data_IF_639262070807
#
_entry.id   IF_639262070807
#
_cell.length_a   1.000
_cell.length_b   1.000
_cell.length_c   1.000
_cell.angle_alpha   90.00
_cell.angle_beta   90.00
_cell.angle_gamma   90.00
#
_symmetry.space_group_name_H-M   'P 1'
#
loop_
_entity.id
_entity.type
_entity.pdbx_description
1 polymer ?
#
# COMPACT_ATOMS: atom_id res chain seq x y z
N UNK A 1 -9.98 1.82 -5.94
CA UNK A 1 -10.18 0.44 -6.22
C UNK A 1 -9.28 -0.35 -6.57
N UNK A 2 -8.29 -0.08 -7.98
CA UNK A 2 -7.37 -0.41 -8.82
C UNK A 2 -6.31 -0.54 -8.08
N UNK A 3 -5.82 0.41 -6.90
CA UNK A 3 -4.33 0.56 -5.78
C UNK A 3 -4.39 -0.31 -5.13
N UNK A 4 -5.69 -0.60 -4.30
CA UNK A 4 -5.54 -1.43 -3.45
C UNK A 4 -5.78 -2.88 -3.55
N UNK A 5 -6.61 -3.48 -4.78
CA UNK A 5 -6.34 -4.72 -5.44
C UNK A 5 -5.41 -4.81 -6.09
N UNK A 6 -4.55 -4.24 -6.48
CA UNK A 6 -3.05 -4.46 -7.33
C UNK A 6 -2.23 -4.48 -6.17
N UNK A 7 -2.22 -3.46 -5.03
CA UNK A 7 -1.59 -3.67 -3.71
C UNK A 7 -1.48 -4.87 -2.78
N UNK A 8 -2.48 -5.46 -3.01
CA UNK A 8 -3.42 -6.96 -2.15
C UNK A 8 -2.47 -8.54 -3.33
N UNK A 9 -2.85 -7.95 -4.63
CA UNK A 9 -2.52 -9.05 -5.55
C UNK A 9 -0.75 -9.16 -5.37
N UNK A 10 -0.24 -8.06 -4.99
CA UNK A 10 1.41 -7.88 -4.85
C UNK A 10 1.93 -8.71 -3.86
N UNK A 11 0.92 -8.52 -2.71
CA UNK A 11 1.28 -9.13 -1.11
C UNK A 11 1.26 -10.41 -1.26
N UNK A 12 0.03 -11.14 -1.72
CA UNK A 12 -0.58 -12.06 -1.37
C UNK A 12 -0.87 -13.07 -2.49
N UNK A 13 -0.51 -12.77 -3.86
CA UNK A 13 -0.95 -13.58 -5.08
C UNK A 13 0.27 -14.56 -5.13
N UNK A 14 -0.50 -16.02 -5.28
CA UNK A 14 0.27 -17.12 -5.29
C UNK A 14 1.58 -17.42 -6.22
N UNK A 15 0.50 -16.38 -7.04
CA UNK A 15 1.49 -16.28 -9.14
C UNK A 15 3.14 -15.53 -8.56
N UNK A 16 3.78 -16.43 -8.56
CA UNK A 16 5.56 -15.92 -8.10
C UNK A 16 5.76 -14.41 -9.37
N UNK A 17 4.89 -14.33 -10.82
CA UNK A 17 4.98 -13.17 -11.44
C UNK A 17 4.65 -11.80 -10.80
N UNK A 18 3.54 -12.25 -10.24
CA UNK A 18 2.48 -11.08 -9.39
C UNK A 18 3.23 -10.86 -8.05
N UNK A 19 3.00 -11.97 -7.47
CA UNK A 19 3.68 -12.08 -5.73
C UNK A 19 4.82 -11.60 -5.26
N UNK A 20 4.89 -10.76 -4.67
CA UNK A 20 6.82 -10.55 -4.25
C UNK A 20 6.91 -11.47 -3.21
N UNK A 21 6.15 -12.13 -2.25
CA UNK A 21 6.16 -13.06 -1.61
C UNK A 21 6.37 -14.80 -2.14
N UNK A 22 5.42 -14.49 -2.74
CA UNK A 22 5.48 -16.00 -3.69
C UNK A 22 7.02 -15.91 -4.54
N UNK A 23 7.22 -15.04 -4.92
CA UNK A 23 8.37 -15.01 -6.03
C UNK A 23 9.85 -14.86 -4.96
N UNK A 24 9.84 -14.26 -3.85
CA UNK A 24 10.85 -14.24 -2.47
C UNK A 24 10.81 -16.30 -2.74
N UNK A 25 9.84 -16.80 -2.16
CA UNK A 25 9.91 -17.88 -1.73
C UNK A 25 10.16 -18.91 -2.46
N UNK A 26 10.06 -18.94 -4.09
CA UNK A 26 10.26 -19.51 -4.99
C UNK A 26 12.08 -19.89 -5.43
N UNK A 27 12.25 -18.00 -5.30
CA UNK A 27 13.80 -17.80 -5.34
C UNK A 27 14.61 -18.72 -4.05
N UNK A 28 14.01 -18.38 -3.17
CA UNK A 28 14.94 -18.97 -1.76
C UNK A 28 14.69 -20.48 -1.65
N UNK A 29 13.47 -21.16 -2.56
CA UNK A 29 13.60 -22.57 -2.18
C UNK A 29 14.34 -23.07 -3.26
N UNK A 30 14.96 -22.43 -4.14
CA UNK A 30 15.65 -22.88 -5.35
C UNK A 30 17.37 -23.09 -5.09
N UNK A 31 17.45 -21.68 -4.31
CA UNK A 31 18.64 -21.58 -3.69
C UNK A 31 19.11 -22.60 -2.50
N UNK A 32 18.26 -23.06 -1.69
CA UNK A 32 18.29 -24.18 -1.04
C UNK A 32 18.95 -25.61 -1.82
N UNK A 33 18.19 -25.44 -2.40
CA UNK A 33 18.07 -26.78 -3.71
C UNK A 33 19.89 -26.56 -3.86
N UNK A 34 20.34 -25.89 -3.76
CA UNK A 34 21.46 -25.63 -5.14
C UNK A 34 21.32 -25.05 -6.31
N UNK A 35 20.10 -24.99 -6.56
CA UNK A 35 19.73 -24.33 -7.76
C UNK A 35 19.68 -23.11 -8.37
N UNK A 36 20.42 -22.70 -9.41
CA UNK A 36 20.53 -21.03 -10.10
C UNK A 36 19.27 -21.04 -10.50
N UNK A 37 18.05 -20.01 -10.40
CA UNK A 37 17.15 -19.61 -11.30
C UNK A 37 17.43 -18.16 -12.34
N UNK A 38 17.59 -18.19 -13.40
CA UNK A 38 17.28 -16.93 -14.30
C UNK A 38 16.85 -15.82 -13.46
N UNK A 39 16.68 -14.14 -13.36
CA UNK A 39 18.02 -14.24 -14.06
C UNK A 39 19.32 -13.99 -12.98
N UNK A 40 19.16 -14.80 -11.79
CA UNK A 40 20.52 -14.87 -11.16
C UNK A 40 21.92 -15.53 -11.25
N UNK A 41 22.74 -14.94 -11.78
CA UNK A 41 24.11 -15.58 -12.21
C UNK A 41 24.31 -16.52 -11.34
N UNK A 42 24.43 -15.85 -10.09
CA UNK A 42 25.24 -16.32 -9.12
C UNK A 42 24.86 -16.65 -7.64
N UNK A 43 24.98 -17.26 -6.67
CA UNK A 43 24.03 -17.83 -5.93
C UNK A 43 23.70 -16.25 -4.85
N UNK A 44 24.55 -15.79 -4.28
CA UNK A 44 24.76 -14.28 -3.82
C UNK A 44 23.34 -13.14 -4.50
N UNK A 45 23.49 -13.38 -6.13
CA UNK A 45 22.65 -12.68 -6.69
C UNK A 45 20.69 -13.32 -6.20
N UNK A 46 21.36 -14.51 -6.16
CA UNK A 46 20.12 -15.14 -5.60
C UNK A 46 19.64 -14.47 -3.73
N UNK A 47 19.95 -14.60 -3.06
CA UNK A 47 19.93 -14.17 -1.81
C UNK A 47 19.34 -12.48 -2.04
N UNK A 48 20.05 -11.77 -3.26
CA UNK A 48 19.35 -10.29 -2.97
C UNK A 48 18.19 -10.33 -3.49
N UNK A 49 17.86 -11.09 -4.18
CA UNK A 49 16.41 -10.72 -4.80
C UNK A 49 15.30 -11.02 -3.79
N UNK A 50 15.60 -12.24 -3.24
CA UNK A 50 14.50 -12.65 -2.37
C UNK A 50 15.34 -11.81 -1.42
N UNK A 51 15.89 -10.82 -0.67
CA UNK A 51 15.72 -10.00 0.06
C UNK A 51 14.89 -8.47 -0.73
N UNK A 52 15.80 -8.25 -1.52
CA UNK A 52 14.52 -7.15 -2.01
C UNK A 52 13.00 -7.57 -2.39
N UNK A 53 13.01 -8.50 -2.79
CA UNK A 53 11.03 -8.81 -2.78
C UNK A 53 10.33 -9.01 -1.67
N UNK A 54 11.37 -9.33 -0.58
CA UNK A 54 10.84 -8.97 1.04
C UNK A 54 10.58 -7.43 1.23
N UNK A 55 11.47 -6.69 0.97
CA UNK A 55 11.51 -4.89 0.90
C UNK A 55 10.34 -4.41 0.65
N UNK A 56 10.29 -4.95 -0.92
CA UNK A 56 8.96 -4.64 -1.54
C UNK A 56 7.70 -4.80 -1.11
N UNK A 57 7.82 -6.47 -1.03
CA UNK A 57 6.38 -6.70 0.16
C UNK A 57 6.30 -5.67 1.54
N UNK A 58 7.42 -5.32 1.94
CA UNK A 58 7.30 -4.54 3.15
C UNK A 58 6.73 -3.00 3.33
N UNK A 59 7.52 -2.74 1.73
CA UNK A 59 6.86 -1.03 1.65
C UNK A 59 5.48 -0.74 1.07
N UNK A 60 5.20 -2.26 0.43
CA UNK A 60 3.87 -2.20 -0.10
C UNK A 60 2.68 -2.28 0.38
N UNK A 61 3.12 -2.75 1.52
CA UNK A 61 2.13 -3.30 3.11
C UNK A 61 1.93 -2.01 3.97
N UNK A 62 3.32 -1.16 3.82
CA UNK A 62 2.74 0.49 4.60
C UNK A 62 2.15 1.30 3.87
N UNK A 63 2.52 1.35 2.76
CA UNK A 63 2.11 2.12 1.46
C UNK A 63 0.40 1.90 1.59
N UNK A 64 -0.01 0.47 1.30
CA UNK A 64 -1.71 0.47 1.39
C UNK A 64 -1.87 0.57 2.72
N UNK A 65 -1.40 0.51 4.15
CA UNK A 65 -2.09 0.76 4.83
C UNK A 65 -2.37 2.52 5.43
N UNK A 66 -1.35 3.35 4.55
CA UNK A 66 -1.46 4.70 4.42
C UNK A 66 -2.73 5.34 3.72
N UNK A 67 -2.49 4.17 2.46
CA UNK A 67 -4.04 4.65 1.39
C UNK A 67 -5.37 4.41 2.01
N UNK A 68 -5.50 3.00 2.65
CA UNK A 68 -6.54 2.89 3.61
C UNK A 68 -7.07 3.63 4.95
N UNK A 69 -5.54 4.25 5.52
CA UNK A 69 -5.97 5.18 6.45
C UNK A 69 -6.73 6.76 6.02
N UNK A 70 -5.97 6.73 4.40
CA UNK A 70 -6.64 8.16 4.16
C UNK A 70 -8.24 8.07 3.62
N UNK A 71 -8.76 7.51 3.15
CA UNK A 71 -9.37 6.74 2.70
C UNK A 71 -10.78 6.83 3.97
N UNK A 72 -10.09 5.90 4.94
CA UNK A 72 -10.99 5.95 6.02
C UNK A 72 -11.34 7.33 6.91
N UNK A 73 -10.40 8.27 7.12
CA UNK A 73 -10.34 9.31 7.20
C UNK A 73 -11.75 10.46 6.50
N UNK A 74 -11.24 10.14 5.26
CA UNK A 74 -12.02 11.17 4.19
C UNK A 74 -13.73 10.34 4.21
N UNK A 75 -14.05 9.09 4.31
CA UNK A 75 -14.74 8.64 4.61
C UNK A 75 -15.66 8.85 5.18
N UNK A 76 -14.73 8.68 6.87
CA UNK A 76 -15.78 9.75 7.88
C UNK A 76 -16.09 10.74 7.94
N UNK A 77 -15.16 11.74 7.75
CA UNK A 77 -15.20 13.02 7.69
C UNK A 77 -16.56 14.01 6.10
N UNK A 78 -16.35 12.91 5.53
CA UNK A 78 -17.34 12.67 4.41
C UNK A 78 -19.13 12.50 4.84
N UNK A 79 -19.00 11.39 5.51
CA UNK A 79 -20.28 11.23 6.72
C UNK A 79 -20.64 12.41 7.76
N UNK A 80 -19.16 13.02 7.78
CA UNK A 80 -19.89 14.25 9.15
C UNK A 80 -20.26 15.07 8.68
N UNK A 81 -19.63 15.77 7.23
CA UNK A 81 -20.42 16.43 6.83
C UNK A 81 -21.88 16.46 6.24
N UNK A 82 -21.92 15.00 5.56
CA UNK A 82 -23.31 14.86 5.11
C UNK A 82 -24.58 15.07 6.18
N UNK A 83 -24.57 15.11 7.50
CA UNK A 83 -25.15 15.37 8.71
C UNK A 83 -25.31 16.62 9.12
N UNK A 84 -24.37 17.29 8.71
CA UNK A 84 -24.70 18.76 8.75
C UNK A 84 -25.78 19.04 7.98
N UNK A 85 -27.14 20.29 8.27
CA UNK A 85 -28.06 19.89 7.54
C UNK A 85 -28.24 22.14 6.88
N UNK A 86 -27.32 22.53 7.80
CA UNK A 86 -26.83 23.31 7.19
C UNK A 86 -25.45 23.81 6.54
N UNK A 87 -25.08 24.93 5.76
CA UNK A 87 -24.26 25.39 5.05
C UNK A 87 -22.99 25.97 6.74
N UNK A 88 -21.77 25.19 5.91
CA UNK A 88 -20.82 25.35 7.27
C UNK A 88 -19.72 26.77 6.62
N UNK A 89 -19.90 27.30 5.79
CA UNK A 89 -19.23 28.57 4.86
C UNK A 89 -19.52 29.59 6.32
N UNK A 90 -17.91 30.37 6.32
CA UNK A 90 -18.59 31.72 7.31
C UNK A 90 -17.25 32.34 6.23
N UNK A 91 -18.24 33.22 5.19
CA UNK A 91 -16.96 33.99 4.78
C UNK A 91 -16.43 35.37 5.13
N UNK A 92 -17.61 36.11 6.28
CA UNK A 92 -16.77 36.90 7.20
C UNK A 92 -16.93 37.00 8.40
N UNK A 93 -15.56 37.31 9.68
CA UNK A 93 -14.93 36.70 10.61
C UNK A 93 -16.76 37.17 11.26
N UNK A 94 -16.64 36.09 12.74
CA UNK A 94 -17.79 36.39 13.39
C UNK A 94 -17.74 37.28 14.10
N UNK A 95 -16.60 38.48 14.20
CA UNK A 95 -16.09 39.81 14.76
C UNK A 95 -16.58 40.59 13.91
N UNK A 96 -16.89 40.56 13.21
CA UNK A 96 -17.33 41.46 11.92
C UNK A 96 -18.92 42.11 11.75
N UNK A 97 -19.56 41.10 12.46
CA UNK A 97 -20.93 40.70 12.14
C UNK A 97 -22.00 41.99 13.32
N UNK A 98 -21.36 42.34 14.04
CA UNK A 98 -22.16 43.35 14.99
C UNK A 98 -21.74 45.11 14.94
N UNK A 99 -22.35 46.08 14.17
CA UNK A 99 -23.62 46.98 14.57
C UNK A 99 -24.66 47.67 14.10
N UNK A 100 -25.70 47.27 14.44
CA UNK A 100 -27.20 48.03 14.22
C UNK A 100 -27.78 47.70 15.47
#
# INVERSE_FOLDING_TARGET
LCTITAGLMKLFASDPKVGFLAHASKFSGAAARGELLAPAKTMAEMQRIVLNDRIDAGLCALFLAVVLSIVFFGVRTCLAALKIDRPTVTEVPPQLVAAE
#
